data_IF_767960416826
#
_entry.id   IF_767960416826
#
_cell.length_a   1.000
_cell.length_b   1.000
_cell.length_c   1.000
_cell.angle_alpha   90.00
_cell.angle_beta   90.00
_cell.angle_gamma   90.00
#
_symmetry.space_group_name_H-M   'P 1'
#
loop_
_entity.id
_entity.type
_entity.pdbx_description
1 polymer ?
#
# COMPACT_ATOMS: atom_id res chain seq x y z
N UNK A 1 13.56 -3.91 -9.31
CA UNK A 1 13.25 -3.74 -7.83
C UNK A 1 12.14 -3.87 -7.92
N UNK A 2 11.49 -4.06 -8.58
CA UNK A 2 9.96 -3.97 -8.29
C UNK A 2 9.45 -5.46 -8.62
N UNK A 3 10.30 -6.34 -8.76
CA UNK A 3 10.04 -7.89 -8.97
C UNK A 3 10.40 -8.47 -7.62
N UNK A 4 11.45 -7.36 -6.58
CA UNK A 4 11.45 -7.84 -5.47
C UNK A 4 10.64 -7.89 -4.39
N UNK A 5 9.72 -7.32 -4.83
CA UNK A 5 8.63 -7.13 -3.21
C UNK A 5 7.17 -7.97 -3.71
N UNK A 6 7.14 -7.96 -5.00
CA UNK A 6 6.03 -9.18 -5.51
C UNK A 6 6.61 -10.95 -5.41
N UNK A 7 8.26 -11.24 -5.39
CA UNK A 7 9.01 -12.25 -4.87
C UNK A 7 8.79 -12.69 -3.26
N UNK A 8 9.35 -11.41 -2.55
CA UNK A 8 8.89 -11.24 -1.12
C UNK A 8 7.55 -12.21 -0.59
N UNK A 9 6.32 -11.34 -1.09
CA UNK A 9 5.16 -11.36 -1.25
C UNK A 9 4.92 -12.80 -1.44
N UNK A 10 5.16 -13.72 -2.37
CA UNK A 10 5.29 -15.33 -2.95
C UNK A 10 5.47 -15.76 -1.67
N UNK A 11 7.26 -15.92 -1.20
CA UNK A 11 7.68 -16.21 -0.15
C UNK A 11 6.69 -16.40 0.97
N UNK A 12 5.86 -15.41 1.49
CA UNK A 12 5.28 -15.36 2.79
C UNK A 12 4.33 -16.29 2.69
N UNK A 13 4.44 -17.73 3.25
CA UNK A 13 3.37 -18.58 3.30
C UNK A 13 2.09 -17.68 4.43
N UNK A 14 0.50 -17.42 3.44
CA UNK A 14 -0.18 -16.82 4.53
C UNK A 14 -0.93 -17.38 5.80
N UNK A 15 -0.75 -17.22 6.60
CA UNK A 15 -1.13 -17.43 8.21
C UNK A 15 -2.97 -17.57 8.11
N UNK A 16 -3.57 -18.31 8.30
CA UNK A 16 -5.18 -17.93 7.89
C UNK A 16 -5.40 -16.63 8.54
N UNK A 17 -5.05 -15.74 9.58
CA UNK A 17 -5.43 -14.56 9.45
C UNK A 17 -4.96 -13.62 8.86
N UNK A 18 -4.04 -13.81 8.10
CA UNK A 18 -3.77 -12.84 6.99
C UNK A 18 -4.80 -12.98 5.81
N UNK A 19 -4.94 -14.21 5.91
CA UNK A 19 -5.90 -14.27 4.64
C UNK A 19 -7.34 -13.66 4.43
N UNK A 20 -7.91 -12.32 5.69
CA UNK A 20 -9.05 -11.89 5.72
C UNK A 20 -8.72 -10.44 4.48
N UNK A 21 -9.26 -10.88 3.29
CA UNK A 21 -9.71 -9.61 2.10
C UNK A 21 -9.96 -8.15 2.92
N UNK A 22 -9.32 -7.50 3.00
CA UNK A 22 -10.37 -6.23 3.78
C UNK A 22 -10.92 -5.56 3.25
N UNK A 23 -12.11 -5.42 2.76
CA UNK A 23 -13.07 -4.61 2.68
C UNK A 23 -13.16 -3.25 2.88
N UNK A 24 -12.22 -2.46 2.01
CA UNK A 24 -12.50 -0.69 2.67
C UNK A 24 -13.24 -0.17 1.83
N UNK A 25 -14.30 0.48 2.85
CA UNK A 25 -15.67 1.31 2.42
C UNK A 25 -15.28 2.23 1.42
N UNK A 26 -15.89 2.54 0.50
CA UNK A 26 -15.89 3.64 -0.76
C UNK A 26 -15.24 5.21 -0.34
N UNK A 27 -15.42 5.13 1.11
CA UNK A 27 -15.45 6.86 1.65
C UNK A 27 -14.26 6.97 2.03
N UNK A 28 -13.27 5.65 2.04
CA UNK A 28 -11.87 5.54 2.08
C UNK A 28 -11.05 5.64 0.78
N UNK A 29 -11.56 5.40 -0.15
CA UNK A 29 -11.31 5.27 -1.08
C UNK A 29 -11.72 6.40 -2.27
N UNK A 30 -12.31 7.54 -1.28
CA UNK A 30 -12.60 8.95 -2.09
C UNK A 30 -12.96 10.05 -1.32
N UNK A 31 -12.37 11.38 -1.40
CA UNK A 31 -12.56 12.58 -1.68
C UNK A 31 -11.85 13.42 -2.02
N UNK A 32 -10.84 13.18 -2.77
CA UNK A 32 -10.40 13.95 -3.86
C UNK A 32 -9.90 13.39 -5.47
N UNK A 33 -10.69 13.77 -6.69
CA UNK A 33 -9.87 13.50 -7.80
C UNK A 33 -8.43 13.83 -7.94
N UNK A 34 -7.43 12.82 -7.66
CA UNK A 34 -6.40 13.22 -8.10
C UNK A 34 -5.85 13.77 -9.54
N UNK A 35 -5.49 15.24 -9.70
CA UNK A 35 -5.01 15.36 -10.46
C UNK A 35 -3.53 15.45 -11.11
N UNK A 36 -2.77 14.86 -10.07
CA UNK A 36 -1.26 14.41 -10.28
C UNK A 36 -0.87 13.67 -11.56
N UNK A 37 -1.69 12.74 -12.17
CA UNK A 37 -1.52 12.15 -13.26
C UNK A 37 -2.77 13.17 -14.36
N UNK A 38 -2.59 14.27 -14.19
CA UNK A 38 -3.75 14.85 -15.37
C UNK A 38 -2.74 15.73 -16.09
N UNK A 39 -3.02 15.98 -16.90
CA UNK A 39 -2.74 16.97 -18.20
C UNK A 39 -3.70 17.87 -18.27
N UNK A 40 -3.09 19.38 -18.62
CA UNK A 40 -4.29 20.59 -19.29
C UNK A 40 -3.64 20.38 -20.18
N UNK A 41 -4.62 20.56 -21.03
CA UNK A 41 -4.13 20.38 -23.15
C UNK A 41 -5.08 21.78 -23.30
N UNK A 42 -4.80 22.56 -24.55
CA UNK A 42 -4.86 23.58 -24.97
C UNK A 42 -5.48 23.14 -26.48
N UNK A 43 -6.76 23.06 -26.87
CA UNK A 43 -6.85 22.91 -28.64
C UNK A 43 -6.93 23.98 -29.24
N UNK A 44 -5.67 24.01 -29.97
CA UNK A 44 -5.12 25.36 -31.07
C UNK A 44 -5.82 25.01 -32.17
N UNK A 45 -7.33 25.15 -32.57
CA UNK A 45 -7.64 24.96 -33.85
C UNK A 45 -8.26 26.37 -34.18
N UNK A 46 -8.32 26.93 -35.63
CA UNK A 46 -9.13 27.96 -36.31
C UNK A 46 -10.99 28.05 -36.16
N UNK A 47 -11.32 26.77 -36.10
CA UNK A 47 -12.62 25.42 -36.26
C UNK A 47 -12.98 25.25 -34.70
N UNK A 48 -14.13 25.04 -34.95
CA UNK A 48 -14.83 24.12 -34.17
C UNK A 48 -14.71 22.99 -34.34
N UNK A 49 -14.01 22.19 -32.99
CA UNK A 49 -13.78 20.65 -32.82
C UNK A 49 -14.43 20.43 -31.94
N UNK A 50 -15.15 18.65 -33.19
CA UNK A 50 -15.57 17.79 -32.30
C UNK A 50 -14.88 16.76 -30.86
N UNK A 51 -15.24 17.21 -29.87
CA UNK A 51 -14.65 16.81 -28.66
C UNK A 51 -14.78 15.64 -28.48
N UNK A 52 -15.59 14.75 -28.71
CA UNK A 52 -15.51 12.98 -28.90
C UNK A 52 -14.73 12.54 -29.54
N UNK A 53 -14.87 13.15 -31.08
CA UNK A 53 -14.02 13.10 -32.22
C UNK A 53 -12.16 12.81 -31.57
N UNK A 54 -11.89 13.74 -31.03
CA UNK A 54 -10.50 14.35 -30.44
C UNK A 54 -10.32 13.46 -29.27
N UNK A 55 -11.04 13.03 -27.97
CA UNK A 55 -10.72 11.87 -27.35
C UNK A 55 -10.27 10.84 -27.94
N UNK A 56 -11.12 10.07 -28.87
CA UNK A 56 -10.58 9.02 -29.56
C UNK A 56 -9.60 8.57 -30.00
N UNK A 57 -9.03 9.64 -31.34
CA UNK A 57 -7.98 10.30 -31.77
C UNK A 57 -6.76 10.15 -30.21
N UNK A 58 -6.81 10.80 -29.22
CA UNK A 58 -6.34 10.99 -28.26
C UNK A 58 -5.88 9.72 -27.36
N UNK A 59 -6.72 8.99 -27.37
CA UNK A 59 -6.67 7.19 -26.92
C UNK A 59 -6.00 6.71 -28.01
N UNK A 60 -5.88 6.74 -28.85
CA UNK A 60 -5.52 6.52 -30.27
C UNK A 60 -4.44 6.37 -30.20
N UNK A 61 -3.73 7.72 -30.26
CA UNK A 61 -2.13 8.49 -30.30
C UNK A 61 -1.40 8.03 -29.38
N UNK A 62 -1.97 8.38 -28.41
CA UNK A 62 -1.05 8.20 -26.66
C UNK A 62 -1.01 6.62 -26.28
N UNK A 63 -1.93 5.96 -26.76
CA UNK A 63 -2.34 4.50 -26.39
C UNK A 63 -1.89 4.35 -25.02
N UNK A 64 -2.96 4.65 -23.55
CA UNK A 64 -2.32 4.46 -22.32
C UNK A 64 -2.83 2.71 -22.07
N UNK A 65 -1.66 2.23 -21.95
CA UNK A 65 -2.32 0.83 -21.42
C UNK A 65 -3.48 0.72 -20.09
N UNK A 66 -4.04 1.54 -19.88
CA UNK A 66 -4.78 1.79 -18.64
C UNK A 66 -6.20 2.15 -19.04
N UNK A 67 -6.19 3.66 -19.89
CA UNK A 67 -7.13 4.18 -20.57
C UNK A 67 -7.10 5.75 -20.05
N UNK A 68 -7.61 6.78 -20.30
CA UNK A 68 -7.92 7.79 -19.59
C UNK A 68 -9.02 8.47 -20.09
N UNK A 69 -9.10 9.50 -18.79
CA UNK A 69 -10.61 10.18 -19.21
C UNK A 69 -10.40 11.95 -19.66
N UNK A 70 -11.32 12.37 -20.27
CA UNK A 70 -11.16 14.06 -20.62
C UNK A 70 -11.94 14.47 -20.14
N UNK A 71 -11.81 15.70 -19.63
CA UNK A 71 -13.13 16.35 -19.24
C UNK A 71 -12.51 18.31 -19.97
N UNK A 72 -13.96 18.41 -20.27
CA UNK A 72 -13.26 20.20 -20.93
C UNK A 72 -13.78 20.83 -20.07
N UNK A 73 -12.78 21.84 -19.82
CA UNK A 73 -12.73 23.48 -18.78
C UNK A 73 -13.13 24.42 -19.26
N UNK A 74 -13.36 24.25 -20.70
CA UNK A 74 -13.76 25.84 -21.41
C UNK A 74 -13.74 25.74 -22.96
N UNK A 75 -13.80 26.57 -23.73
CA UNK A 75 -13.93 26.25 -25.06
C UNK A 75 -12.75 25.76 -25.51
N UNK A 76 -12.00 25.99 -25.78
CA UNK A 76 -10.51 25.52 -25.93
C UNK A 76 -9.66 24.81 -25.11
N UNK A 77 -9.95 24.47 -23.67
CA UNK A 77 -9.09 23.96 -22.63
C UNK A 77 -9.93 22.49 -21.97
N UNK A 78 -9.14 21.24 -22.50
CA UNK A 78 -8.95 19.85 -21.35
C UNK A 78 -8.34 19.73 -20.30
N UNK A 79 -9.18 19.18 -18.99
CA UNK A 79 -7.98 17.95 -18.44
C UNK A 79 -8.49 16.67 -19.38
N UNK A 80 -6.29 15.92 -19.62
CA UNK A 80 -6.67 14.99 -19.55
C UNK A 80 -6.06 14.13 -18.42
N UNK A 81 -7.01 12.79 -17.86
CA UNK A 81 -6.79 12.27 -16.66
C UNK A 81 -5.85 10.62 -17.03
N UNK A 82 -4.90 10.58 -16.50
CA UNK A 82 -4.54 8.69 -17.01
C UNK A 82 -4.99 7.96 -15.81
N UNK A 83 -5.70 7.14 -16.77
CA UNK A 83 -6.70 5.59 -15.41
C UNK A 83 -4.72 4.63 -15.24
N UNK A 84 -3.53 5.19 -14.75
CA UNK A 84 -2.77 4.44 -14.53
C UNK A 84 -3.00 3.72 -12.90
N UNK A 85 -3.12 2.78 -12.49
CA UNK A 85 -3.20 2.36 -11.04
C UNK A 85 -1.99 3.27 -10.43
N UNK A 86 -1.95 3.63 -9.55
CA UNK A 86 -0.10 3.51 -9.20
C UNK A 86 -0.14 2.37 -8.31
N UNK A 87 0.55 1.79 -9.51
CA UNK A 87 1.39 0.47 -8.76
C UNK A 87 2.99 0.99 -8.04
N UNK A 88 2.37 0.55 -6.46
CA UNK A 88 2.85 0.99 -5.30
C UNK A 88 1.25 2.09 -5.01
N UNK A 89 0.73 1.24 -3.44
CA UNK A 89 -0.36 2.05 -2.83
C UNK A 89 0.21 3.28 -3.04
N UNK A 90 -0.33 4.14 -3.73
CA UNK A 90 -0.50 5.88 -3.67
C UNK A 90 -1.97 6.09 -3.27
N UNK A 91 -1.79 6.35 -1.10
CA UNK A 91 -2.66 6.70 -0.26
C UNK A 91 -2.48 8.01 -1.20
N UNK A 92 -4.22 9.16 -1.94
CA UNK A 92 -4.41 10.02 -2.00
C UNK A 92 -3.63 11.12 -1.27
N UNK A 93 -2.73 11.94 -1.80
CA UNK A 93 -2.38 13.18 -0.95
C UNK A 93 -2.99 13.93 -0.30
N UNK A 94 -2.09 14.33 0.83
CA UNK A 94 -2.02 15.40 1.83
C UNK A 94 -4.05 15.34 2.62
N UNK A 95 -4.32 14.93 1.98
CA UNK A 95 -5.72 14.65 2.80
C UNK A 95 -6.35 13.34 2.79
N UNK A 96 -5.99 12.14 2.48
CA UNK A 96 -5.97 10.83 2.94
C UNK A 96 -5.75 9.95 3.73
N UNK A 97 -3.97 9.93 4.14
CA UNK A 97 -3.43 9.38 4.52
C UNK A 97 -3.93 9.10 5.90
N UNK A 98 -4.48 9.96 6.72
CA UNK A 98 -5.23 10.12 7.82
C UNK A 98 -5.79 9.06 7.99
N UNK A 99 -6.97 9.32 7.49
CA UNK A 99 -8.28 8.20 7.47
C UNK A 99 -7.23 6.97 7.12
N UNK A 100 -6.17 6.48 6.17
CA UNK A 100 -5.91 5.59 6.14
C UNK A 100 -5.39 4.99 7.20
N UNK A 101 -4.58 5.89 7.40
CA UNK A 101 -3.71 5.56 9.31
C UNK A 101 -4.75 5.10 10.10
N UNK A 102 -5.56 5.64 10.28
CA UNK A 102 -6.30 5.54 11.49
C UNK A 102 -7.04 4.25 11.01
N UNK A 103 -7.62 3.44 9.74
CA UNK A 103 -8.50 2.66 9.50
C UNK A 103 -7.40 1.67 9.39
N UNK A 104 -6.07 1.56 9.04
CA UNK A 104 -4.80 -0.09 9.10
C UNK A 104 -4.66 0.19 10.29
N UNK A 105 -4.19 1.01 11.46
CA UNK A 105 -3.70 1.08 12.64
C UNK A 105 -5.15 0.68 13.24
N UNK A 106 -6.15 0.93 13.00
CA UNK A 106 -7.28 0.51 14.12
C UNK A 106 -7.48 -1.33 13.82
N UNK A 107 -7.22 -1.77 12.23
CA UNK A 107 -7.31 -3.07 12.27
C UNK A 107 -5.94 -3.81 12.54
N UNK A 108 -4.83 -2.67 12.49
CA UNK A 108 -3.21 -3.51 13.65
C UNK A 108 -3.89 -3.66 15.11
N UNK A 109 -4.78 -3.08 15.71
CA UNK A 109 -4.43 -2.65 17.11
C UNK A 109 -5.24 -1.66 17.46
N UNK A 110 -4.56 -0.52 18.28
CA UNK A 110 -5.20 0.49 18.73
C UNK A 110 -4.96 1.49 18.52
N UNK A 111 -5.57 2.23 17.21
CA UNK A 111 -4.46 3.58 16.79
C UNK A 111 -4.01 4.32 17.60
N UNK A 112 -3.23 5.04 17.72
CA UNK A 112 -2.48 6.28 18.52
C UNK A 112 -2.25 7.62 17.72
N UNK A 113 -1.26 7.33 16.52
CA UNK A 113 -0.77 8.62 15.86
C UNK A 113 -0.02 7.88 14.42
N UNK A 114 -0.10 9.16 13.47
CA UNK A 114 0.83 8.97 12.19
C UNK A 114 2.31 9.85 12.98
N UNK A 115 3.11 9.51 12.13
CA UNK A 115 4.43 10.06 12.19
C UNK A 115 4.33 10.79 10.30
N UNK A 116 4.41 11.46 9.96
CA UNK A 116 5.18 12.29 8.20
C UNK A 116 6.25 12.79 8.32
N UNK A 117 6.76 12.11 7.56
CA UNK A 117 8.25 13.42 7.06
C UNK A 117 7.87 14.02 6.19
N UNK A 118 7.47 15.46 6.69
CA UNK A 118 7.35 16.30 5.60
C UNK A 118 8.84 16.73 4.01
N UNK A 119 9.54 16.17 4.16
CA UNK A 119 10.81 16.89 3.42
C UNK A 119 11.34 15.40 2.81
N UNK A 120 10.82 14.03 2.89
CA UNK A 120 11.18 12.86 2.41
C UNK A 120 10.51 12.36 1.25
N UNK A 121 10.82 12.13 -0.28
CA UNK A 121 10.46 11.79 -1.01
C UNK A 121 9.69 10.24 -1.06
N UNK A 122 10.02 9.47 0.04
CA UNK A 122 9.66 8.04 0.45
C UNK A 122 8.29 7.98 1.04
N UNK A 123 7.80 9.18 1.56
CA UNK A 123 6.74 9.86 2.47
C UNK A 123 5.42 9.46 1.29
N UNK A 124 5.72 9.31 -0.18
CA UNK A 124 4.19 8.97 -1.10
C UNK A 124 3.74 7.52 -0.95
N UNK A 125 4.71 6.67 0.07
CA UNK A 125 4.25 5.18 -0.76
C UNK A 125 4.41 4.67 0.85
N UNK A 126 5.23 5.44 1.90
CA UNK A 126 5.31 4.86 3.13
C UNK A 126 5.40 6.00 4.73
N UNK A 127 4.31 4.93 5.39
CA UNK A 127 3.71 6.19 6.45
C UNK A 127 4.22 5.52 7.93
N UNK A 128 4.55 5.89 8.89
CA UNK A 128 4.78 5.33 9.95
C UNK A 128 3.61 5.21 10.83
N UNK A 129 3.02 4.47 11.89
CA UNK A 129 1.84 4.37 12.51
C UNK A 129 2.30 3.66 13.92
N UNK A 130 1.85 4.45 14.70
CA UNK A 130 2.26 4.19 16.50
C UNK A 130 0.85 3.62 16.96
N UNK A 131 0.63 2.26 17.08
CA UNK A 131 -0.09 1.55 16.92
C UNK A 131 -0.23 0.57 18.51
N UNK A 132 -1.33 0.58 19.65
CA UNK A 132 -1.34 -0.72 20.30
C UNK A 132 -1.78 -1.56 19.79
N UNK A 133 -0.52 -2.79 19.91
CA UNK A 133 -0.73 -4.28 19.67
C UNK A 133 -0.99 -4.52 20.73
N UNK A 134 -1.74 -6.05 20.62
CA UNK A 134 -2.20 -6.80 21.46
C UNK A 134 -0.72 -7.81 21.38
N UNK A 135 0.08 -7.87 22.55
CA UNK A 135 1.55 -8.73 21.86
C UNK A 135 1.17 -10.16 22.69
N UNK A 136 0.19 -10.61 23.23
CA UNK A 136 -0.66 -11.92 22.85
C UNK A 136 -1.05 -12.91 21.95
N UNK A 137 -1.07 -11.91 20.22
CA UNK A 137 -0.78 -12.49 19.05
C UNK A 137 -0.14 -12.38 18.81
N UNK A 138 0.29 -13.05 17.46
CA UNK A 138 1.38 -12.99 16.52
C UNK A 138 1.31 -11.57 15.51
N UNK A 139 2.71 -11.13 15.41
CA UNK A 139 2.34 -9.60 14.68
C UNK A 139 2.03 -9.85 13.08
N UNK A 140 1.62 -8.71 12.52
CA UNK A 140 1.18 -9.24 11.25
C UNK A 140 1.92 -8.92 10.45
N UNK A 141 2.27 -9.81 9.12
CA UNK A 141 3.03 -9.13 8.04
C UNK A 141 2.51 -8.64 6.99
N UNK A 142 1.55 -8.53 6.83
CA UNK A 142 0.68 -8.09 5.57
C UNK A 142 -0.29 -7.76 5.85
N UNK A 143 -1.30 -7.02 5.23
CA UNK A 143 -2.79 -6.69 4.88
C UNK A 143 -2.84 -6.69 3.67
N UNK A 144 -3.75 -7.76 3.51
CA UNK A 144 -4.74 -7.51 1.93
C UNK A 144 -6.23 -6.77 1.74
N UNK A 145 -5.98 -5.85 1.16
CA UNK A 145 -7.07 -5.12 1.06
C UNK A 145 -7.98 -5.01 -1.04
N UNK A 146 -8.99 -5.10 -0.34
CA UNK A 146 -10.15 -5.17 -2.21
C UNK A 146 -10.55 -3.68 -1.97
N UNK A 147 -10.06 -3.09 -3.24
CA UNK A 147 -11.00 -1.80 -3.65
C UNK A 147 -12.45 -2.59 -4.11
N UNK A 148 -13.28 -1.03 -3.95
CA UNK A 148 -14.72 -1.33 -4.29
C UNK A 148 -14.98 -1.30 -5.53
N UNK A 149 -13.58 -1.45 -6.78
CA UNK A 149 -13.66 -1.67 -8.06
C UNK A 149 -13.25 -3.04 -8.11
N UNK A 150 -13.17 -3.69 -7.28
CA UNK A 150 -12.71 -5.17 -6.95
C UNK A 150 -11.25 -5.44 -7.45
N UNK A 151 -10.19 -4.45 -7.25
CA UNK A 151 -8.69 -4.74 -7.15
C UNK A 151 -8.34 -4.77 -5.90
N UNK A 152 -6.95 -5.92 -6.01
CA UNK A 152 -6.36 -6.05 -4.77
C UNK A 152 -4.71 -5.49 -4.40
N UNK A 153 -5.24 -5.11 -2.90
CA UNK A 153 -3.98 -4.18 -2.64
C UNK A 153 -3.26 -5.22 -1.24
N UNK A 154 -1.95 -5.25 -1.77
CA UNK A 154 -1.27 -5.70 -0.26
C UNK A 154 -0.36 -4.46 0.35
N UNK A 155 -0.35 -4.21 1.77
CA UNK A 155 0.07 -3.20 2.56
C UNK A 155 1.31 -4.64 3.63
N UNK A 156 2.60 -3.94 2.94
CA UNK A 156 3.74 -4.92 4.10
C UNK A 156 3.98 -4.16 4.96
N UNK A 157 4.36 -4.99 6.56
CA UNK A 157 4.28 -4.31 7.74
C UNK A 157 6.02 -5.07 8.28
N UNK A 158 6.75 -3.44 8.32
CA UNK A 158 7.73 -3.66 9.29
C UNK A 158 7.98 -2.85 11.07
N UNK A 159 8.43 -3.04 11.72
CA UNK A 159 8.14 -3.11 12.86
C UNK A 159 9.67 -2.19 13.42
N UNK A 160 9.29 -0.89 13.82
CA UNK A 160 10.52 -0.28 14.87
C UNK A 160 10.58 -0.75 15.77
N UNK A 161 12.10 -1.10 16.41
CA UNK A 161 12.51 -1.52 17.80
C UNK A 161 11.49 -2.79 18.26
N UNK A 162 11.43 -3.63 17.40
CA UNK A 162 11.52 -5.31 17.22
C UNK A 162 11.95 -5.61 18.50
N UNK A 163 11.56 -6.25 20.03
CA UNK A 163 12.37 -6.54 20.89
C UNK A 163 12.74 -8.05 20.74
N UNK A 164 12.92 -8.95 21.64
CA UNK A 164 12.77 -10.39 21.83
C UNK A 164 11.22 -10.96 20.86
N UNK A 165 11.66 -11.47 19.37
CA UNK A 165 10.52 -11.75 18.54
C UNK A 165 10.89 -13.10 18.15
N UNK A 166 9.54 -14.32 18.06
CA UNK A 166 10.05 -15.34 18.09
C UNK A 166 9.69 -15.61 16.59
N UNK A 167 10.63 -16.09 15.47
CA UNK A 167 10.73 -16.21 14.09
C UNK A 167 9.27 -17.58 13.90
N UNK A 168 9.25 -18.17 14.66
CA UNK A 168 8.21 -19.45 14.41
C UNK A 168 7.12 -19.04 14.90
N UNK A 169 6.48 -18.56 16.09
CA UNK A 169 5.04 -18.38 16.23
C UNK A 169 4.72 -16.86 15.89
N UNK A 170 5.55 -16.09 15.93
CA UNK A 170 5.25 -14.60 15.24
C UNK A 170 5.00 -13.66 16.90
N UNK A 171 5.25 -13.95 17.95
CA UNK A 171 4.99 -13.56 19.20
C UNK A 171 6.10 -12.92 19.87
N UNK A 172 6.07 -11.46 20.54
CA UNK A 172 7.04 -11.14 21.34
C UNK A 172 7.14 -11.58 22.66
N UNK A 173 8.32 -11.53 22.94
CA UNK A 173 8.65 -12.09 24.96
C UNK A 173 9.68 -13.29 24.52
N UNK A 174 9.62 -13.89 23.57
CA UNK A 174 11.06 -15.04 23.52
C UNK A 174 11.71 -14.96 21.96
N UNK A 175 12.73 -15.93 22.18
CA UNK A 175 13.38 -16.29 20.67
C UNK A 175 13.21 -17.37 20.30
N UNK A 176 13.13 -17.61 19.16
CA UNK A 176 12.75 -18.78 18.15
C UNK A 176 12.80 -20.07 19.21
N UNK A 177 14.01 -20.39 19.53
CA UNK A 177 14.68 -21.54 20.03
C UNK A 177 14.46 -21.72 21.89
N UNK A 178 13.58 -20.96 22.24
CA UNK A 178 12.96 -20.78 23.51
C UNK A 178 11.13 -21.19 23.42
N UNK A 179 10.42 -21.21 21.92
CA UNK A 179 9.40 -21.57 21.71
C UNK A 179 8.73 -22.60 21.98
N UNK A 180 7.28 -22.28 22.58
CA UNK A 180 6.28 -23.81 23.58
C UNK A 180 5.74 -24.46 22.07
N UNK A 181 6.10 -24.03 20.54
CA UNK A 181 6.17 -24.48 19.56
C UNK A 181 6.72 -26.08 19.74
N UNK A 182 8.42 -25.86 19.75
CA UNK A 182 8.96 -27.03 19.61
C UNK A 182 8.86 -28.25 20.70
N UNK A 183 7.48 -28.28 21.54
CA UNK A 183 7.14 -29.08 22.50
C UNK A 183 5.54 -29.40 21.88
N UNK A 184 4.81 -29.17 20.42
CA UNK A 184 3.86 -29.41 20.32
C UNK A 184 3.53 -30.56 19.87
N UNK A 185 2.76 -31.39 19.62
CA UNK A 185 2.44 -32.76 18.76
C UNK A 185 2.74 -32.57 17.27
N UNK A 186 3.20 -33.31 16.47
CA UNK A 186 3.29 -32.96 14.64
C UNK A 186 4.57 -32.22 14.44
N UNK A 187 5.16 -30.80 15.42
CA UNK A 187 5.47 -30.07 15.08
C UNK A 187 6.86 -30.47 14.44
N UNK A 188 7.03 -29.85 13.17
CA UNK A 188 8.50 -30.12 11.89
C UNK A 188 9.38 -28.80 12.21
N UNK A 189 10.77 -29.13 12.43
CA UNK A 189 11.49 -27.86 12.59
C UNK A 189 11.47 -27.33 11.18
N UNK A 190 11.00 -25.73 10.45
CA UNK A 190 11.06 -25.28 9.71
C UNK A 190 12.59 -24.92 9.10
N UNK A 191 13.61 -25.22 9.83
CA UNK A 191 14.93 -24.67 9.62
C UNK A 191 14.81 -23.35 9.65
N UNK A 192 15.45 -22.70 8.43
CA UNK A 192 15.51 -21.36 7.96
C UNK A 192 14.61 -20.93 7.39
N UNK A 193 13.48 -21.82 6.93
CA UNK A 193 11.97 -21.08 6.28
C UNK A 193 10.69 -20.86 7.18
N UNK A 194 11.48 -19.74 8.22
CA UNK A 194 10.42 -19.60 9.13
C UNK A 194 9.35 -18.77 8.88
N UNK A 195 8.32 -18.86 9.21
CA UNK A 195 6.72 -17.66 8.75
C UNK A 195 7.66 -16.33 8.80
N UNK A 196 8.16 -16.10 10.14
CA UNK A 196 8.49 -14.30 9.74
C UNK A 196 10.44 -14.38 10.11
N UNK A 197 10.68 -13.47 9.63
CA UNK A 197 12.08 -13.46 9.11
C UNK A 197 12.79 -11.48 9.81
N UNK A 198 13.96 -11.59 9.43
CA UNK A 198 14.60 -10.19 9.85
C UNK A 198 14.18 -8.90 8.99
N UNK A 199 13.56 -9.48 7.80
CA UNK A 199 12.82 -8.39 7.10
C UNK A 199 11.43 -7.73 7.39
N UNK A 200 11.16 -8.20 9.04
CA UNK A 200 9.78 -7.98 10.04
C UNK A 200 10.48 -6.23 10.56
N UNK A 201 12.22 -6.37 10.52
CA UNK A 201 12.30 -4.99 11.66
C UNK A 201 12.87 -3.81 10.50
N UNK A 202 12.35 -3.14 11.08
CA UNK A 202 12.90 -1.87 9.78
C UNK A 202 14.24 -1.60 10.33
N UNK A 203 14.88 -1.67 9.14
CA UNK A 203 16.62 -1.53 8.78
C UNK A 203 16.30 -0.01 8.73
N UNK A 204 17.24 1.03 9.31
CA UNK A 204 17.04 2.49 9.58
C UNK A 204 17.71 2.53 8.34
N UNK A 205 17.00 3.66 7.54
CA UNK A 205 17.62 4.95 6.40
C UNK A 205 18.81 5.44 7.02
N UNK A 206 19.84 4.50 6.65
CA UNK A 206 21.16 5.38 7.34
C UNK A 206 21.21 6.82 6.47
N UNK A 207 21.19 7.85 7.27
CA UNK A 207 21.49 9.06 6.94
C UNK A 207 22.92 9.10 6.88
N UNK A 208 23.55 9.20 5.56
CA UNK A 208 24.98 9.84 5.50
C UNK A 208 25.16 11.36 5.48
N UNK A 209 25.54 11.75 6.99
CA UNK A 209 25.87 13.17 7.17
C UNK A 209 26.64 13.70 6.71
#
# INVERSE_FOLDING_TARGET
>A
MEDSFAEIGRALSLAEQENLDVVVPREIWGRETDYSLSLVGRVVMRRAYNFDALKEVLLRVINPRKGMQFRKIGADRLIITFNHPSIFIILPQEHGKEIWAEFIGNKLGKYRAMDWYKDDPSSLTEFKLRVGLNIQNPLRRIMKIRSPDGEDYVIQFTYERLPNFCFLCGLIGHISKDCEMHYTDGFVDPGSNTPFGPWLRQTGTTKES
#
